data_IF_718574512653
#
_entry.id   IF_718574512653
#
_cell.length_a   1.000
_cell.length_b   1.000
_cell.length_c   1.000
_cell.angle_alpha   90.00
_cell.angle_beta   90.00
_cell.angle_gamma   90.00
#
_symmetry.space_group_name_H-M   'P 1'
#
loop_
_entity.id
_entity.type
_entity.pdbx_description
1 polymer ?
#
# COMPACT_ATOMS: atom_id res chain seq x y z
N UNK A 1 -28.40 -22.78 -14.39
CA UNK A 1 -27.52 -23.26 -13.76
C UNK A 1 -26.84 -22.00 -12.87
N UNK A 2 -27.10 -21.60 -11.72
CA UNK A 2 -26.56 -20.33 -10.95
C UNK A 2 -25.46 -20.51 -9.95
N UNK A 3 -24.38 -20.60 -10.00
CA UNK A 3 -23.40 -20.46 -8.74
C UNK A 3 -23.38 -19.79 -7.93
N UNK A 4 -23.84 -19.75 -7.15
CA UNK A 4 -24.06 -18.62 -6.27
C UNK A 4 -22.52 -19.17 -5.15
N UNK A 5 -21.66 -17.98 -4.81
CA UNK A 5 -20.66 -17.86 -4.30
C UNK A 5 -20.76 -17.94 -2.92
N UNK A 6 -20.65 -19.27 -2.19
CA UNK A 6 -20.68 -19.30 -0.46
C UNK A 6 -19.88 -18.66 -0.17
N UNK A 7 -20.67 -17.57 0.67
CA UNK A 7 -19.63 -16.58 1.81
C UNK A 7 -19.61 -17.40 3.03
N UNK A 8 -18.12 -18.17 3.87
CA UNK A 8 -18.86 -18.77 4.73
C UNK A 8 -18.69 -18.14 6.03
N UNK A 9 -20.00 -18.32 6.30
CA UNK A 9 -20.05 -17.66 7.55
C UNK A 9 -19.61 -19.21 8.57
N UNK A 10 -18.88 -19.13 9.47
CA UNK A 10 -17.86 -20.33 10.52
C UNK A 10 -19.29 -19.72 11.39
N UNK A 11 -20.51 -20.79 10.99
CA UNK A 11 -21.56 -21.19 12.11
C UNK A 11 -21.42 -21.59 13.47
N UNK A 12 -21.94 -21.61 14.18
CA UNK A 12 -21.86 -21.81 15.76
C UNK A 12 -22.11 -23.67 16.18
N UNK A 13 -21.43 -24.23 17.50
CA UNK A 13 -21.51 -25.06 18.09
C UNK A 13 -21.02 -25.29 19.37
N UNK A 14 -21.17 -25.74 20.29
CA UNK A 14 -22.40 -25.28 21.31
C UNK A 14 -22.28 -24.66 22.44
N UNK A 15 -22.64 -24.34 23.78
CA UNK A 15 -22.49 -23.65 24.95
C UNK A 15 -22.68 -25.26 25.89
N UNK A 16 -21.20 -25.03 26.86
CA UNK A 16 -21.20 -26.14 27.46
C UNK A 16 -20.90 -24.92 28.95
N UNK A 17 -22.07 -24.63 29.98
CA UNK A 17 -21.42 -24.26 31.25
C UNK A 17 -20.16 -24.99 31.67
N UNK A 18 -19.40 -24.19 32.82
CA UNK A 18 -19.04 -24.70 34.31
C UNK A 18 -18.08 -24.29 34.85
N UNK A 19 -18.11 -23.21 35.74
CA UNK A 19 -16.54 -22.67 36.61
C UNK A 19 -16.04 -21.70 36.63
N UNK A 20 -16.61 -20.96 37.95
CA UNK A 20 -16.15 -19.91 38.36
C UNK A 20 -14.39 -20.24 38.81
N UNK A 21 -14.36 -18.97 38.44
CA UNK A 21 -12.92 -18.51 39.68
C UNK A 21 -12.41 -16.93 38.86
N UNK A 22 -12.22 -16.40 40.37
CA UNK A 22 -12.13 -14.78 40.84
C UNK A 22 -10.48 -14.77 40.34
N UNK A 23 -10.32 -13.53 39.75
CA UNK A 23 -9.59 -12.21 40.66
C UNK A 23 -9.46 -10.79 40.03
N UNK A 24 -9.81 -10.07 40.28
CA UNK A 24 -9.34 -8.67 40.86
C UNK A 24 -8.98 -7.67 39.82
N UNK A 25 -10.04 -6.44 39.33
CA UNK A 25 -9.48 -5.56 39.22
C UNK A 25 -9.78 -4.50 40.29
N UNK A 26 -8.09 -3.87 40.13
CA UNK A 26 -7.91 -2.68 41.05
C UNK A 26 -8.53 -1.34 40.89
N UNK A 27 -9.80 -0.84 41.40
CA UNK A 27 -10.13 0.49 41.02
C UNK A 27 -9.37 1.33 42.49
N UNK A 28 -8.77 2.63 41.92
CA UNK A 28 -8.61 3.31 43.26
C UNK A 28 -9.44 5.07 42.17
N UNK A 29 -9.83 5.27 43.22
CA UNK A 29 -11.22 6.19 43.47
C UNK A 29 -10.89 7.71 43.18
N UNK A 30 -11.60 9.17 42.51
CA UNK A 30 -11.59 9.49 42.68
C UNK A 30 -13.07 10.04 42.19
N UNK A 31 -14.09 10.88 43.18
CA UNK A 31 -14.90 11.75 43.38
C UNK A 31 -16.28 11.33 42.31
N UNK A 32 -17.41 10.52 42.88
CA UNK A 32 -18.93 11.24 42.82
C UNK A 32 -19.09 12.46 43.39
N UNK A 33 -19.52 13.37 42.63
CA UNK A 33 -20.66 14.26 42.78
C UNK A 33 -21.87 14.02 42.09
N UNK A 34 -23.48 13.90 43.22
CA UNK A 34 -24.37 13.85 42.50
C UNK A 34 -24.78 14.83 41.96
N UNK A 35 -25.90 14.75 40.65
CA UNK A 35 -26.40 15.30 40.30
C UNK A 35 -27.51 16.81 40.41
N UNK A 36 -27.94 16.74 42.09
CA UNK A 36 -28.17 17.32 42.76
C UNK A 36 -27.54 18.95 43.19
N UNK A 37 -26.28 18.49 42.57
CA UNK A 37 -25.30 19.88 42.82
C UNK A 37 -25.66 21.06 41.61
N UNK A 38 -25.57 20.35 40.37
CA UNK A 38 -25.72 21.59 39.24
C UNK A 38 -26.97 22.34 39.18
N UNK A 39 -28.02 21.90 39.56
CA UNK A 39 -28.90 23.11 39.75
C UNK A 39 -28.38 24.18 40.49
N UNK A 40 -28.31 23.69 41.91
CA UNK A 40 -28.06 25.08 42.71
C UNK A 40 -27.03 26.01 42.28
N UNK A 41 -26.02 25.72 41.84
CA UNK A 41 -24.85 26.77 41.07
C UNK A 41 -25.59 27.52 39.58
N UNK A 42 -26.44 26.93 39.33
CA UNK A 42 -27.03 27.40 37.83
C UNK A 42 -27.75 28.95 38.14
N UNK A 43 -28.49 28.59 39.77
CA UNK A 43 -29.26 29.63 40.12
C UNK A 43 -28.77 30.93 40.69
N UNK A 44 -27.49 30.86 41.22
CA UNK A 44 -26.76 31.60 41.98
C UNK A 44 -25.73 32.79 41.00
N UNK A 45 -25.95 32.72 39.73
CA UNK A 45 -25.41 33.67 39.12
C UNK A 45 -26.50 34.49 38.44
N UNK A 46 -27.00 35.50 38.83
CA UNK A 46 -27.56 36.37 38.32
C UNK A 46 -26.78 37.31 37.63
N UNK A 47 -27.41 37.43 36.36
CA UNK A 47 -27.35 38.92 35.52
C UNK A 47 -25.79 39.18 35.33
N UNK A 48 -24.94 39.27 34.58
CA UNK A 48 -24.14 39.88 33.96
C UNK A 48 -24.06 39.51 32.84
N UNK A 49 -24.45 40.83 32.01
CA UNK A 49 -24.64 41.58 30.72
C UNK A 49 -22.60 41.51 30.30
N UNK A 50 -23.02 40.35 29.07
CA UNK A 50 -20.82 40.12 28.98
C UNK A 50 -21.40 40.46 27.67
N UNK A 51 -21.08 41.67 27.74
CA UNK A 51 -20.67 42.60 26.50
C UNK A 51 -19.38 41.56 25.39
N UNK A 52 -19.79 40.48 24.55
CA UNK A 52 -19.08 39.73 23.47
C UNK A 52 -19.86 40.48 22.73
N UNK A 53 -19.14 41.32 21.94
CA UNK A 53 -19.52 41.68 20.36
C UNK A 53 -17.93 41.37 19.79
N UNK A 54 -18.74 40.72 19.01
CA UNK A 54 -16.94 40.45 17.59
C UNK A 54 -15.94 41.22 17.20
N UNK A 55 -16.39 42.60 17.16
CA UNK A 55 -15.83 43.86 17.11
C UNK A 55 -14.85 44.64 17.53
N UNK A 56 -14.09 43.98 18.61
CA UNK A 56 -13.63 44.35 19.61
C UNK A 56 -12.28 43.00 20.14
N UNK A 57 -11.82 42.27 19.55
CA UNK A 57 -10.68 42.05 19.42
C UNK A 57 -9.49 42.24 18.33
N UNK A 58 -8.77 43.19 19.43
CA UNK A 58 -7.39 43.39 18.18
C UNK A 58 -6.32 41.86 18.41
N UNK A 59 -6.08 41.84 17.32
CA UNK A 59 -5.71 40.58 16.93
C UNK A 59 -4.10 41.11 16.24
N UNK A 60 -4.07 42.49 16.67
CA UNK A 60 -2.23 42.79 16.52
C UNK A 60 -1.37 41.94 17.00
N UNK A 61 0.08 41.39 16.78
CA UNK A 61 0.32 40.82 17.52
C UNK A 61 1.99 41.55 18.65
N UNK A 62 1.54 41.29 19.65
CA UNK A 62 2.72 41.88 20.69
C UNK A 62 3.97 41.72 19.93
N UNK A 63 4.70 42.70 20.09
CA UNK A 63 6.10 43.22 19.34
C UNK A 63 7.05 42.17 19.56
N UNK A 64 7.15 41.80 21.26
CA UNK A 64 8.01 40.33 21.55
C UNK A 64 8.10 38.83 20.89
N UNK A 65 7.05 38.73 20.95
CA UNK A 65 6.37 37.53 20.66
C UNK A 65 6.63 37.13 19.18
N UNK A 66 6.47 37.98 18.37
CA UNK A 66 7.64 37.67 16.85
C UNK A 66 9.00 37.68 16.92
N UNK A 67 10.08 38.24 17.75
CA UNK A 67 11.03 37.90 17.43
C UNK A 67 11.29 36.44 17.83
N UNK A 68 10.12 36.08 18.90
CA UNK A 68 11.12 34.92 19.65
C UNK A 68 10.47 33.64 18.42
N UNK A 69 9.26 33.88 17.91
CA UNK A 69 8.72 32.85 16.82
C UNK A 69 9.31 32.97 14.96
N UNK A 70 9.60 34.34 14.99
CA UNK A 70 10.80 33.98 14.02
C UNK A 70 12.00 33.69 13.83
N UNK A 71 12.77 33.63 15.07
CA UNK A 71 13.90 32.79 15.03
C UNK A 71 13.65 31.42 15.72
N UNK A 72 12.74 31.03 16.50
CA UNK A 72 12.49 29.73 16.63
C UNK A 72 12.07 29.04 15.34
N UNK A 73 11.08 29.58 14.42
CA UNK A 73 10.44 29.40 13.21
C UNK A 73 11.73 28.85 12.26
N UNK A 74 12.71 29.81 12.51
CA UNK A 74 14.11 29.56 11.75
C UNK A 74 14.73 28.26 11.81
N UNK A 75 14.96 27.91 13.25
CA UNK A 75 15.65 26.75 13.48
C UNK A 75 14.90 25.45 13.48
N UNK A 76 14.05 25.29 13.66
CA UNK A 76 12.72 24.52 13.72
C UNK A 76 12.66 24.54 11.86
N UNK A 77 12.49 25.45 11.21
CA UNK A 77 12.14 24.70 9.40
C UNK A 77 13.53 24.33 8.92
N UNK A 78 14.71 25.01 9.69
CA UNK A 78 16.36 24.15 9.26
C UNK A 78 16.63 22.64 9.48
N UNK A 79 15.89 22.62 11.22
CA UNK A 79 16.29 21.12 11.54
C UNK A 79 14.99 20.00 11.21
N UNK A 80 13.80 20.55 10.87
CA UNK A 80 13.07 19.77 10.03
C UNK A 80 13.10 19.81 8.53
N UNK A 81 13.91 20.31 7.70
CA UNK A 81 14.86 20.34 6.17
C UNK A 81 15.38 19.40 6.18
N UNK A 82 16.48 19.63 7.21
CA UNK A 82 17.61 18.58 7.44
C UNK A 82 17.50 17.15 7.56
N UNK A 83 15.99 16.83 8.63
CA UNK A 83 15.30 15.78 8.61
C UNK A 83 14.90 15.20 7.74
N UNK A 84 14.36 15.92 6.91
CA UNK A 84 13.29 15.43 5.51
C UNK A 84 14.59 14.94 4.38
N UNK A 85 15.47 15.81 4.49
CA UNK A 85 16.78 15.54 3.73
C UNK A 85 17.86 14.15 3.55
N UNK A 86 17.63 13.52 5.00
CA UNK A 86 18.16 12.65 5.20
C UNK A 86 16.96 11.18 5.09
N UNK A 87 15.67 11.69 5.34
CA UNK A 87 14.84 10.91 4.94
C UNK A 87 14.32 10.72 3.70
N UNK A 88 14.42 11.44 2.45
CA UNK A 88 14.80 11.47 1.30
C UNK A 88 15.78 10.72 1.05
N UNK A 89 16.87 10.37 1.28
CA UNK A 89 17.77 9.98 1.22
C UNK A 89 17.78 8.39 1.60
N UNK A 90 17.02 8.05 2.81
CA UNK A 90 16.79 6.56 2.87
C UNK A 90 16.30 6.28 2.67
N UNK A 91 14.65 6.93 2.25
CA UNK A 91 13.82 6.50 1.07
C UNK A 91 14.30 6.09 -0.43
N UNK A 92 15.18 6.57 -0.56
CA UNK A 92 15.69 6.60 -2.36
C UNK A 92 16.82 5.30 -2.25
N UNK A 93 17.69 5.09 -1.16
CA UNK A 93 18.44 3.37 -1.04
C UNK A 93 17.20 2.53 -0.54
N UNK A 94 16.57 2.97 0.19
CA UNK A 94 15.56 1.29 -0.05
C UNK A 94 14.80 1.22 -0.93
N UNK A 95 13.94 2.03 -1.61
CA UNK A 95 13.59 2.46 -3.30
C UNK A 95 15.27 1.67 -4.08
N UNK A 96 16.04 2.01 -4.36
CA UNK A 96 17.08 1.20 -4.74
C UNK A 96 17.17 -0.36 -4.65
N UNK A 97 17.66 -0.62 -3.07
CA UNK A 97 17.46 -1.99 -2.64
C UNK A 97 16.74 -2.86 -3.00
N UNK A 98 15.07 -2.35 -2.72
CA UNK A 98 14.09 -2.41 -3.51
C UNK A 98 13.98 -3.40 -4.75
N UNK A 99 14.55 -2.11 -5.75
CA UNK A 99 14.73 -2.62 -7.20
C UNK A 99 15.52 -3.65 -7.40
N UNK A 100 16.75 -3.39 -6.55
CA UNK A 100 18.12 -4.12 -7.05
C UNK A 100 17.73 -5.75 -6.80
N UNK A 101 16.86 -6.50 -5.41
CA UNK A 101 16.62 -7.81 -5.03
C UNK A 101 15.60 -7.95 -6.18
N UNK A 102 14.53 -7.25 -6.96
CA UNK A 102 13.97 -7.90 -7.91
C UNK A 102 14.70 -8.14 -9.49
N UNK A 103 15.89 -7.33 -9.16
CA UNK A 103 17.13 -7.99 -10.44
C UNK A 103 17.19 -8.63 -10.42
N UNK A 104 18.26 -8.77 -9.23
CA UNK A 104 18.63 -10.39 -8.78
C UNK A 104 18.11 -11.40 -8.96
N UNK A 105 16.48 -11.77 -8.47
CA UNK A 105 16.13 -12.80 -8.72
C UNK A 105 15.56 -12.82 -10.00
N UNK A 106 15.67 -12.22 -10.94
CA UNK A 106 15.34 -11.99 -12.22
C UNK A 106 15.90 -13.02 -13.34
N UNK A 107 17.43 -12.08 -12.84
CA UNK A 107 19.35 -12.53 -13.47
C UNK A 107 19.94 -13.54 -13.06
N UNK A 108 18.75 -14.62 -11.83
CA UNK A 108 19.46 -15.67 -11.91
C UNK A 108 19.44 -16.68 -12.90
N UNK A 109 20.62 -17.43 -12.77
CA UNK A 109 20.43 -18.68 -13.73
C UNK A 109 19.47 -19.93 -13.86
N UNK A 110 18.89 -20.10 -14.90
CA UNK A 110 17.75 -21.09 -14.63
C UNK A 110 17.75 -22.16 -13.75
N UNK A 111 19.36 -22.89 -13.78
CA UNK A 111 19.93 -24.01 -13.42
C UNK A 111 20.12 -23.73 -12.02
N UNK A 112 20.80 -22.76 -11.92
CA UNK A 112 20.90 -22.29 -10.18
C UNK A 112 19.42 -21.88 -9.37
N UNK A 113 18.50 -21.54 -10.30
CA UNK A 113 17.04 -21.36 -9.54
C UNK A 113 16.11 -22.83 -9.48
N UNK A 114 16.75 -23.76 -10.49
CA UNK A 114 16.27 -25.25 -10.14
C UNK A 114 16.90 -25.86 -9.07
N UNK A 115 17.71 -25.83 -9.26
CA UNK A 115 18.86 -26.75 -8.08
C UNK A 115 18.37 -26.02 -7.04
N UNK A 116 18.02 -25.01 -6.64
CA UNK A 116 18.28 -24.33 -5.35
C UNK A 116 16.70 -24.86 -4.87
N UNK A 117 15.69 -25.26 -6.02
CA UNK A 117 14.15 -25.26 -5.76
C UNK A 117 14.14 -26.95 -4.57
N UNK A 118 14.95 -27.47 -5.66
CA UNK A 118 14.97 -29.01 -5.11
C UNK A 118 16.00 -29.07 -4.08
N UNK A 119 16.55 -28.17 -3.81
CA UNK A 119 17.38 -28.12 -2.26
C UNK A 119 15.92 -28.06 -1.39
N UNK A 120 15.34 -26.53 -1.28
CA UNK A 120 14.38 -26.00 -0.81
C UNK A 120 13.15 -26.63 -0.05
N UNK A 121 12.71 -27.36 -1.32
CA UNK A 121 11.32 -28.00 -1.33
C UNK A 121 11.25 -28.94 -0.04
N UNK A 122 11.64 -29.87 -0.24
CA UNK A 122 11.85 -30.50 0.72
C UNK A 122 11.33 -30.77 2.51
N UNK A 123 12.06 -29.38 2.95
CA UNK A 123 12.20 -28.42 3.88
C UNK A 123 10.53 -27.56 4.20
N UNK A 124 9.81 -27.44 3.04
CA UNK A 124 8.32 -27.02 2.60
C UNK A 124 7.37 -27.85 3.39
N UNK A 125 6.24 -27.66 3.75
CA UNK A 125 5.11 -28.10 4.51
C UNK A 125 4.17 -28.50 2.57
N UNK A 126 3.61 -29.53 2.71
CA UNK A 126 3.23 -29.96 1.34
C UNK A 126 1.91 -29.34 1.04
N UNK A 127 0.79 -28.45 2.35
CA UNK A 127 -0.02 -27.72 2.31
C UNK A 127 0.51 -26.18 1.45
N UNK A 128 1.30 -26.12 2.03
CA UNK A 128 2.09 -24.79 1.33
C UNK A 128 2.58 -24.71 0.44
N UNK A 129 3.55 -25.67 -0.02
CA UNK A 129 3.76 -26.35 -1.88
C UNK A 129 2.93 -25.99 -2.17
N UNK A 130 1.29 -26.44 -1.93
CA UNK A 130 0.35 -26.34 -2.82
C UNK A 130 -0.06 -24.66 -2.82
N UNK A 131 -0.38 -24.50 -1.80
CA UNK A 131 -0.57 -23.15 -1.92
C UNK A 131 0.03 -22.29 -2.54
N UNK A 132 1.13 -22.04 -2.64
CA UNK A 132 2.21 -21.07 -3.20
C UNK A 132 2.31 -21.58 -4.26
N UNK A 133 2.00 -22.86 -5.28
CA UNK A 133 2.14 -23.52 -6.66
C UNK A 133 0.10 -23.11 -7.39
N UNK A 134 -0.28 -23.02 -6.77
CA UNK A 134 -2.16 -22.50 -6.88
C UNK A 134 -1.79 -21.11 -7.16
N UNK A 135 -1.15 -20.29 -5.75
CA UNK A 135 -1.27 -18.86 -6.21
C UNK A 135 -0.98 -18.42 -7.81
N UNK A 136 0.50 -18.99 -8.06
CA UNK A 136 1.50 -18.72 -8.62
C UNK A 136 1.06 -18.79 -10.39
N UNK A 137 -0.19 -19.87 -10.32
CA UNK A 137 -0.70 -20.19 -11.48
C UNK A 137 -1.99 -19.46 -11.61
N UNK A 138 -2.45 -18.51 -10.56
CA UNK A 138 -3.20 -17.37 -10.92
C UNK A 138 -2.78 -16.05 -11.44
N UNK A 139 -1.36 -15.81 -11.19
CA UNK A 139 -0.56 -14.41 -11.33
C UNK A 139 -0.77 -14.41 -12.97
N UNK A 140 -0.99 -12.80 -13.05
CA UNK A 140 -1.06 -12.33 -14.12
C UNK A 140 0.01 -11.20 -14.00
N UNK A 141 0.54 -10.74 -15.49
CA UNK A 141 1.55 -10.29 -16.06
C UNK A 141 1.00 -8.93 -17.04
N UNK A 142 -0.39 -9.53 -17.43
CA UNK A 142 -1.10 -8.57 -18.09
C UNK A 142 -1.49 -7.25 -17.31
N UNK A 143 -1.58 -7.35 -16.56
CA UNK A 143 -2.09 -6.13 -15.76
C UNK A 143 -1.16 -5.67 -14.39
N UNK A 144 -0.54 -4.09 -14.65
CA UNK A 144 0.18 -3.68 -13.36
C UNK A 144 -0.76 -2.32 -12.76
N UNK A 145 -0.42 -2.38 -11.77
CA UNK A 145 -0.51 -1.16 -10.76
C UNK A 145 0.70 -0.12 -10.86
N UNK A 146 0.32 1.19 -11.00
CA UNK A 146 1.50 1.99 -10.20
C UNK A 146 0.44 3.82 -9.79
N UNK A 147 1.31 3.77 -8.45
CA UNK A 147 0.46 4.91 -7.52
C UNK A 147 1.51 5.72 -7.75
N UNK A 148 0.90 6.88 -8.13
CA UNK A 148 1.71 8.03 -8.21
C UNK A 148 1.12 8.72 -7.09
N UNK A 149 2.58 9.57 -6.50
CA UNK A 149 2.47 10.31 -4.78
C UNK A 149 1.60 10.46 -4.42
N UNK A 150 1.20 9.29 -3.60
CA UNK A 150 -0.45 9.23 -3.18
C UNK A 150 -0.58 10.43 -1.83
N UNK A 151 -1.44 10.91 -1.71
CA UNK A 151 -1.47 11.75 -0.53
C UNK A 151 -0.78 11.28 1.13
N UNK A 152 -1.16 9.91 1.25
CA UNK A 152 -0.58 8.82 2.63
C UNK A 152 0.22 7.41 1.61
N UNK A 153 1.27 7.53 1.79
CA UNK A 153 2.16 6.59 1.27
C UNK A 153 1.31 5.03 2.07
N UNK A 154 0.92 5.48 2.94
CA UNK A 154 0.41 4.19 4.02
C UNK A 154 -0.85 3.41 3.30
N UNK A 155 -1.49 4.53 2.20
CA UNK A 155 -2.65 3.71 1.10
C UNK A 155 -2.28 2.93 0.68
N UNK A 156 -1.33 2.80 -0.17
CA UNK A 156 -0.59 2.47 -1.18
C UNK A 156 -0.76 0.32 -0.77
N UNK A 157 -0.07 0.93 0.75
CA UNK A 157 -0.17 -0.73 1.00
C UNK A 157 -1.72 -1.53 1.30
N UNK A 158 -2.81 -0.17 2.23
CA UNK A 158 -3.91 -1.01 2.06
C UNK A 158 -3.90 -1.78 0.36
N UNK A 159 -3.81 -0.73 -0.90
CA UNK A 159 -4.12 -1.70 -1.88
C UNK A 159 -3.40 -2.87 -2.20
N UNK A 160 -2.46 -3.23 -1.94
CA UNK A 160 -1.40 -4.18 -2.00
C UNK A 160 -2.38 -5.71 -1.78
N UNK A 161 -3.09 -5.85 -0.65
CA UNK A 161 -3.72 -7.23 -0.25
C UNK A 161 -5.50 -7.25 -1.39
N UNK A 162 -5.42 -6.38 -2.17
CA UNK A 162 -6.60 -6.39 -2.59
C UNK A 162 -6.14 -6.84 -4.27
N UNK A 163 -5.21 -6.32 -4.78
CA UNK A 163 -4.25 -6.26 -5.88
C UNK A 163 -3.90 -7.97 -6.06
N UNK A 164 -3.46 -8.31 -4.87
CA UNK A 164 -3.07 -9.85 -4.85
C UNK A 164 -4.09 -11.01 -5.16
N UNK A 165 -4.84 -10.17 -4.25
CA UNK A 165 -6.24 -10.98 -4.18
C UNK A 165 -6.53 -10.86 -5.73
N UNK A 166 -6.85 -10.37 -6.32
CA UNK A 166 -6.79 -10.11 -8.15
C UNK A 166 -5.87 -11.03 -8.80
N UNK A 167 -4.44 -11.54 -8.72
CA UNK A 167 -3.46 -12.27 -9.29
C UNK A 167 -2.23 -11.18 -9.38
N UNK A 168 -2.72 -10.20 -9.56
CA UNK A 168 -1.42 -9.16 -10.15
C UNK A 168 -0.67 -9.20 -9.86
N UNK A 169 0.89 -9.44 -10.15
CA UNK A 169 1.89 -9.78 -9.76
C UNK A 169 3.00 -8.53 -9.50
N UNK A 170 2.62 -7.41 -10.38
CA UNK A 170 3.70 -6.55 -10.19
C UNK A 170 2.87 -4.94 -9.84
N UNK A 171 3.54 -3.99 -8.82
CA UNK A 171 3.30 -3.10 -8.54
C UNK A 171 4.31 -2.01 -8.41
N UNK A 172 4.36 -1.20 -9.24
CA UNK A 172 5.02 0.09 -9.15
C UNK A 172 4.84 1.33 -8.31
N UNK A 173 5.70 2.53 -7.92
CA UNK A 173 5.63 3.35 -7.29
C UNK A 173 6.48 4.58 -7.66
N UNK A 174 5.74 5.26 -7.63
CA UNK A 174 6.35 7.17 -7.72
C UNK A 174 6.11 7.31 -6.26
N UNK A 175 6.86 7.27 -5.47
CA UNK A 175 7.32 8.15 -4.10
C UNK A 175 7.98 9.01 -4.23
N UNK A 176 8.26 10.17 -4.38
CA UNK A 176 8.91 11.84 -4.09
C UNK A 176 9.15 11.92 -2.85
N UNK A 177 9.31 11.63 -1.84
CA UNK A 177 10.21 12.06 -0.49
C UNK A 177 10.24 13.85 -0.66
N UNK A 178 10.72 14.17 -1.24
CA UNK A 178 10.61 15.53 -1.47
C UNK A 178 9.16 16.43 -1.01
N UNK A 179 7.62 15.22 -1.74
CA UNK A 179 6.98 15.83 -1.85
C UNK A 179 5.83 15.61 -1.00
N UNK A 180 6.86 14.99 0.46
CA UNK A 180 6.06 14.73 1.35
C UNK A 180 6.45 15.69 2.99
N UNK A 181 5.25 16.16 3.98
CA UNK A 181 5.95 16.52 4.72
C UNK A 181 5.97 16.09 6.24
N UNK A 182 6.46 16.13 6.89
CA UNK A 182 6.56 15.95 8.57
C UNK A 182 6.15 14.43 8.67
N UNK A 183 4.51 14.61 9.25
CA UNK A 183 3.74 13.43 9.64
C UNK A 183 3.50 12.13 8.48
N UNK A 184 4.04 13.07 7.15
CA UNK A 184 3.22 11.81 6.16
C UNK A 184 4.90 11.22 5.87
N UNK A 185 5.83 11.77 5.84
CA UNK A 185 6.99 10.78 5.85
C UNK A 185 7.30 9.99 7.02
N UNK A 186 6.80 9.91 8.41
CA UNK A 186 7.27 8.86 9.41
C UNK A 186 5.95 7.96 8.79
N UNK A 187 4.49 7.81 8.16
CA UNK A 187 3.89 7.10 8.01
C UNK A 187 4.16 6.02 6.72
N UNK A 188 4.81 6.86 5.97
CA UNK A 188 5.05 5.86 4.57
C UNK A 188 6.06 4.31 5.36
N UNK A 189 7.42 5.27 6.57
CA UNK A 189 8.14 4.09 6.95
C UNK A 189 7.16 3.18 7.81
N UNK A 190 5.93 3.82 8.67
CA UNK A 190 5.34 2.49 9.33
C UNK A 190 4.44 1.70 8.17
N UNK A 191 4.34 2.14 7.23
CA UNK A 191 3.22 1.67 6.10
C UNK A 191 3.76 0.42 5.61
N UNK A 192 5.23 0.53 5.55
CA UNK A 192 5.90 -0.17 4.81
C UNK A 192 6.01 -1.54 5.57
N UNK A 193 6.10 -1.23 7.04
CA UNK A 193 6.60 -2.62 7.81
C UNK A 193 5.31 -2.56 8.18
N UNK A 194 3.62 -2.34 7.95
CA UNK A 194 2.60 -2.83 8.20
C UNK A 194 2.25 -3.84 7.11
N UNK A 195 2.39 -3.50 5.81
CA UNK A 195 2.20 -4.74 4.79
C UNK A 195 2.61 -5.52 4.03
N UNK A 196 3.53 -5.84 5.48
CA UNK A 196 4.63 -7.65 5.29
C UNK A 196 3.63 -8.41 4.87
N UNK A 197 2.65 -8.76 5.40
CA UNK A 197 1.91 -9.76 4.76
C UNK A 197 1.49 -10.13 3.37
N UNK A 198 1.25 -9.13 2.62
CA UNK A 198 1.13 -9.23 1.27
C UNK A 198 2.08 -8.46 -0.06
N UNK A 199 3.21 -7.97 0.68
CA UNK A 199 4.27 -7.36 -0.06
C UNK A 199 5.12 -8.46 -0.06
N UNK A 200 5.53 -9.57 0.17
CA UNK A 200 6.37 -10.01 0.30
C UNK A 200 6.01 -10.69 -1.02
N UNK A 201 4.68 -11.40 -1.66
CA UNK A 201 4.71 -11.94 -2.49
C UNK A 201 4.11 -11.15 -3.73
N UNK A 202 4.20 -9.87 -3.46
CA UNK A 202 4.05 -9.29 -4.53
C UNK A 202 6.06 -8.24 -5.23
N UNK A 203 5.90 -7.91 -6.46
CA UNK A 203 7.51 -7.64 -7.16
C UNK A 203 6.57 -5.56 -6.87
N UNK A 204 7.63 -5.18 -6.27
CA UNK A 204 7.00 -4.09 -6.07
C UNK A 204 8.25 -3.07 -6.49
N UNK A 205 8.45 -2.14 -7.05
CA UNK A 205 9.51 -1.38 -7.99
C UNK A 205 8.86 -0.34 -7.91
N UNK A 206 9.79 0.70 -7.05
CA UNK A 206 9.65 2.33 -7.08
C UNK A 206 10.70 3.06 -8.04
N UNK A 207 10.48 3.66 -8.91
CA UNK A 207 10.81 4.40 -9.67
C UNK A 207 11.25 6.22 -9.26
N UNK A 208 10.77 6.90 -8.63
CA UNK A 208 11.17 8.24 -7.99
C UNK A 208 10.33 8.83 -8.50
N UNK A 209 10.80 9.04 -9.93
CA UNK A 209 9.76 9.90 -11.00
C UNK A 209 8.96 9.42 -12.11
N UNK A 210 8.09 10.55 -12.11
CA UNK A 210 6.45 10.11 -13.49
C UNK A 210 7.46 9.80 -14.41
N UNK A 211 8.44 10.81 -14.89
CA UNK A 211 9.15 9.84 -16.32
C UNK A 211 10.26 9.17 -16.08
N UNK A 212 10.70 8.74 -15.12
CA UNK A 212 11.78 7.46 -15.21
C UNK A 212 10.37 6.28 -15.34
N UNK A 213 9.30 6.52 -14.47
CA UNK A 213 8.19 5.42 -14.47
C UNK A 213 7.71 5.09 -15.83
N UNK A 214 6.98 5.95 -16.18
CA UNK A 214 7.23 6.08 -17.88
C UNK A 214 7.64 5.33 -18.47
N UNK A 215 8.93 5.67 -18.74
CA UNK A 215 9.69 5.13 -19.54
C UNK A 215 10.04 3.80 -19.55
N UNK A 216 9.87 3.59 -18.29
CA UNK A 216 10.52 2.00 -17.95
C UNK A 216 9.37 1.04 -18.29
N UNK A 217 8.05 1.65 -17.86
CA UNK A 217 6.97 1.04 -18.19
C UNK A 217 6.29 0.65 -19.54
N UNK A 218 6.68 1.45 -20.30
CA UNK A 218 6.80 2.06 -21.76
C UNK A 218 7.64 1.86 -22.33
N UNK A 219 8.07 1.62 -22.43
CA UNK A 219 10.11 0.98 -23.28
C UNK A 219 10.44 0.47 -23.23
N UNK A 220 10.66 -0.18 -21.86
CA UNK A 220 11.12 -1.64 -21.36
C UNK A 220 10.30 -2.70 -21.38
N UNK A 221 9.32 -2.28 -21.06
CA UNK A 221 8.43 -3.63 -20.32
C UNK A 221 7.10 -3.49 -21.36
N UNK A 222 6.69 -2.45 -22.32
CA UNK A 222 6.07 -2.57 -23.53
C UNK A 222 4.58 -2.48 -22.98
N UNK A 223 4.52 -1.98 -21.70
CA UNK A 223 2.70 -1.42 -21.09
C UNK A 223 1.97 -0.25 -21.81
N UNK A 224 0.85 -0.29 -22.17
CA UNK A 224 0.20 1.22 -22.17
C UNK A 224 -0.26 1.30 -20.62
N UNK A 225 -0.40 3.33 -20.44
CA UNK A 225 -0.75 3.77 -19.58
C UNK A 225 -2.34 4.37 -19.34
N UNK A 226 -2.64 3.60 -18.00
CA UNK A 226 -4.14 4.02 -18.33
C UNK A 226 -4.25 4.72 -16.86
N UNK A 227 -5.10 5.97 -17.04
CA UNK A 227 -4.48 6.41 -15.87
C UNK A 227 -6.09 6.97 -15.17
N UNK A 228 -5.91 6.77 -13.51
CA UNK A 228 -7.32 7.91 -13.11
C UNK A 228 -7.11 9.10 -13.39
N UNK A 229 -8.31 9.84 -13.77
CA UNK A 229 -8.32 11.42 -13.62
C UNK A 229 -9.53 11.92 -12.83
N UNK A 230 -9.40 12.48 -11.83
CA UNK A 230 -10.98 13.30 -11.39
C UNK A 230 -11.54 14.36 -12.40
N UNK A 231 -10.87 14.47 -13.60
CA UNK A 231 -11.48 15.54 -14.95
C UNK A 231 -12.50 14.26 -15.41
N UNK A 232 -13.40 15.65 -15.60
CA UNK A 232 -15.20 14.51 -16.33
C UNK A 232 -14.75 14.49 -17.86
N UNK A 233 -14.01 14.78 -18.44
CA UNK A 233 -13.71 14.68 -19.62
C UNK A 233 -12.82 13.03 -19.79
N UNK A 234 -12.51 12.80 -18.70
CA UNK A 234 -11.60 11.16 -18.39
C UNK A 234 -12.97 10.31 -19.18
N UNK A 235 -12.47 9.21 -19.27
CA UNK A 235 -13.66 8.42 -19.81
C UNK A 235 -14.28 7.74 -18.37
N UNK A 236 -15.33 6.85 -18.53
CA UNK A 236 -16.22 6.47 -17.66
C UNK A 236 -15.19 5.22 -17.15
N UNK A 237 -15.01 4.59 -16.38
CA UNK A 237 -14.64 3.03 -15.58
C UNK A 237 -15.18 1.93 -16.42
N UNK A 238 -16.28 2.42 -17.07
CA UNK A 238 -17.30 1.10 -17.46
C UNK A 238 -17.14 1.18 -18.79
N UNK A 239 -16.24 2.16 -19.26
CA UNK A 239 -16.38 2.37 -20.78
C UNK A 239 -14.99 1.92 -21.68
N UNK A 240 -14.12 1.73 -20.53
CA UNK A 240 -12.59 1.42 -20.92
C UNK A 240 -12.23 0.29 -21.37
N UNK A 241 -11.31 0.46 -22.50
CA UNK A 241 -11.22 -0.97 -23.00
C UNK A 241 -10.25 -1.77 -21.91
N UNK A 242 -10.28 -2.63 -21.44
CA UNK A 242 -9.78 -3.26 -20.36
C UNK A 242 -8.89 -3.96 -20.97
N UNK A 243 -9.25 -4.72 -21.85
CA UNK A 243 -8.57 -5.98 -23.13
C UNK A 243 -7.17 -5.34 -24.19
N UNK A 244 -7.15 -3.92 -24.07
CA UNK A 244 -5.87 -3.36 -25.17
C UNK A 244 -4.46 -3.68 -24.93
N UNK A 245 -4.37 -5.29 -24.61
CA UNK A 245 -3.19 -5.61 -24.66
C UNK A 245 -2.72 -5.53 -22.66
N UNK A 246 -1.78 -5.59 -22.88
CA UNK A 246 -0.56 -5.29 -21.38
C UNK A 246 -0.85 -3.56 -20.69
N UNK A 247 -1.62 -3.34 -19.80
CA UNK A 247 -1.92 -2.14 -19.48
C UNK A 247 -1.59 -1.99 -17.92
N UNK A 248 -0.78 -0.58 -17.65
CA UNK A 248 -0.51 -0.29 -16.39
C UNK A 248 -1.71 0.75 -15.81
N UNK A 249 -2.43 0.31 -14.87
CA UNK A 249 -3.23 1.48 -14.10
C UNK A 249 -2.75 2.30 -13.19
N UNK A 250 -2.65 4.00 -13.56
CA UNK A 250 -2.16 4.44 -12.55
C UNK A 250 -3.51 5.22 -11.72
N UNK A 251 -2.93 5.14 -9.86
CA UNK A 251 -3.78 5.72 -9.74
C UNK A 251 -3.12 6.56 -9.00
N UNK A 252 -3.41 7.86 -8.99
CA UNK A 252 -3.40 9.10 -8.64
C UNK A 252 -3.31 9.68 -6.92
N UNK A 253 -2.82 10.97 -7.02
CA UNK A 253 -3.09 11.36 -5.33
C UNK A 253 -4.44 11.66 -5.61
N UNK A 254 -5.32 11.56 -3.86
CA UNK A 254 -6.87 11.29 -3.84
C UNK A 254 -7.18 13.06 -3.77
N UNK A 255 -6.29 13.89 -3.34
CA UNK A 255 -6.58 15.15 -3.33
C UNK A 255 -6.44 16.00 -4.74
N UNK A 256 -5.25 15.53 -5.63
CA UNK A 256 -4.97 16.15 -7.06
C UNK A 256 -5.21 15.49 -7.92
N UNK A 257 -5.28 14.39 -7.96
CA UNK A 257 -4.59 13.14 -9.17
C UNK A 257 -4.48 13.05 -9.76
N UNK A 258 -3.87 12.81 -11.04
CA UNK A 258 -2.55 12.06 -11.53
C UNK A 258 -1.98 13.90 -11.83
N UNK A 259 -0.99 13.97 -12.11
CA UNK A 259 0.05 15.03 -12.62
C UNK A 259 -0.27 15.32 -14.08
N UNK A 260 0.14 16.74 -14.35
CA UNK A 260 0.08 16.83 -15.75
C UNK A 260 0.79 16.47 -16.21
N UNK A 261 2.16 15.52 -16.19
CA UNK A 261 3.04 15.20 -16.74
C UNK A 261 2.57 13.46 -17.36
N UNK A 262 1.90 13.27 -16.03
CA UNK A 262 1.23 11.69 -16.26
C UNK A 262 0.17 11.62 -17.01
N UNK A 263 -0.79 12.91 -17.46
CA UNK A 263 -2.11 12.96 -17.96
C UNK A 263 -1.81 13.34 -19.69
N UNK A 264 -0.36 14.11 -19.80
CA UNK A 264 -0.19 14.35 -20.99
C UNK A 264 0.72 12.40 -21.35
N UNK A 265 1.17 11.98 -20.57
CA UNK A 265 1.45 10.81 -21.14
C UNK A 265 0.90 9.66 -20.90
N UNK A 266 -0.26 9.70 -20.93
CA UNK A 266 -1.00 8.57 -20.28
C UNK A 266 -1.97 8.03 -21.65
N UNK A 267 -1.90 7.03 -21.99
CA UNK A 267 -2.29 6.37 -23.74
C UNK A 267 -4.30 6.48 -23.53
N UNK A 268 -4.63 6.22 -22.15
CA UNK A 268 -5.94 6.13 -21.51
C UNK A 268 -6.42 6.92 -20.46
N UNK A 269 -6.92 8.47 -20.21
CA UNK A 269 -7.56 8.52 -18.57
C UNK A 269 -9.01 7.97 -18.17
N UNK A 270 -9.03 7.86 -17.21
CA UNK A 270 -10.57 7.24 -16.57
C UNK A 270 -11.06 7.71 -15.31
N UNK A 271 -11.90 8.10 -15.50
CA UNK A 271 -12.56 8.45 -13.85
C UNK A 271 -13.68 7.15 -13.77
N UNK A 272 -14.08 7.86 -12.34
CA UNK A 272 -14.64 6.48 -11.54
C UNK A 272 -15.99 7.53 -11.15
N UNK A 273 -17.15 7.29 -11.47
CA UNK A 273 -18.82 7.62 -11.29
C UNK A 273 -18.91 8.00 -9.97
N UNK A 274 -19.31 9.22 -9.47
CA UNK A 274 -19.59 9.75 -8.77
C UNK A 274 -20.99 10.74 -8.33
N UNK A 275 -21.91 10.09 -7.54
CA UNK A 275 -22.69 10.87 -7.35
C UNK A 275 -23.13 11.73 -5.91
N UNK A 276 -22.07 12.00 -5.16
CA UNK A 276 -22.42 12.18 -3.84
C UNK A 276 -21.33 13.51 -3.57
N UNK A 277 -21.12 14.24 -2.48
CA UNK A 277 -20.70 15.22 -1.79
C UNK A 277 -19.06 14.87 -1.69
N UNK A 278 -18.57 14.12 -1.81
CA UNK A 278 -17.29 13.69 -1.99
C UNK A 278 -16.88 13.96 -3.35
N UNK A 279 -15.54 14.35 -3.51
CA UNK A 279 -14.96 15.13 -4.76
C UNK A 279 -14.06 13.72 -5.28
N UNK A 280 -13.38 12.65 -4.31
CA UNK A 280 -12.86 11.27 -4.67
C UNK A 280 -12.86 10.21 -4.00
N UNK A 281 -13.01 9.33 -4.12
CA UNK A 281 -12.72 7.66 -3.73
C UNK A 281 -11.71 7.82 -2.41
N UNK A 282 -11.58 6.66 -1.59
CA UNK A 282 -10.31 6.45 -1.29
C UNK A 282 -9.35 5.48 -2.29
N UNK A 283 -8.17 5.31 -1.97
CA UNK A 283 -7.34 5.24 -2.95
C UNK A 283 -7.58 3.83 -3.23
N UNK A 284 -7.44 2.95 -1.94
CA UNK A 284 -7.68 1.28 -1.79
C UNK A 284 -9.32 0.88 -2.04
N UNK A 285 -10.19 1.94 -2.26
CA UNK A 285 -11.74 1.56 -2.82
C UNK A 285 -11.37 1.61 -4.29
N UNK A 286 -10.72 3.06 -4.42
CA UNK A 286 -10.52 3.51 -6.04
C UNK A 286 -9.88 2.43 -6.78
N UNK A 287 -9.11 1.85 -6.14
CA UNK A 287 -8.72 0.30 -6.84
C UNK A 287 -9.00 -0.92 -7.07
N UNK A 288 -10.16 -0.77 -5.28
CA UNK A 288 -10.70 -2.14 -5.51
C UNK A 288 -11.88 -2.17 -6.88
N UNK A 289 -12.52 -0.94 -6.94
CA UNK A 289 -13.21 -0.52 -7.83
C UNK A 289 -13.09 -0.80 -9.10
N UNK A 290 -11.99 -0.51 -9.58
CA UNK A 290 -11.11 -0.73 -10.83
C UNK A 290 -11.40 -2.12 -10.86
N UNK A 291 -10.56 -2.85 -10.29
CA UNK A 291 -10.22 -4.34 -9.85
C UNK A 291 -11.68 -4.73 -10.21
N UNK A 292 -12.24 -4.55 -9.67
CA UNK A 292 -13.94 -5.27 -9.68
C UNK A 292 -14.23 -5.29 -11.43
N UNK A 293 -13.88 -4.16 -11.92
CA UNK A 293 -14.52 -3.54 -13.44
C UNK A 293 -13.53 -4.36 -14.71
N UNK A 294 -11.84 -4.45 -14.10
CA UNK A 294 -11.42 -5.55 -14.96
C UNK A 294 -11.41 -6.90 -14.40
N UNK A 295 -11.80 -7.36 -13.77
CA UNK A 295 -12.42 -8.60 -13.21
C UNK A 295 -13.69 -9.59 -14.25
N UNK A 296 -14.38 -8.10 -13.79
CA UNK A 296 -15.58 -8.48 -14.99
C UNK A 296 -15.90 -8.24 -16.16
N UNK A 297 -14.79 -8.26 -16.94
CA UNK A 297 -13.90 -8.30 -18.18
C UNK A 297 -13.50 -9.42 -17.79
N UNK A 298 -12.66 -10.02 -17.21
CA UNK A 298 -12.06 -11.17 -17.25
C UNK A 298 -12.48 -12.88 -17.26
N UNK A 299 -12.39 -13.49 -18.22
CA UNK A 299 -12.75 -15.08 -18.27
C UNK A 299 -12.56 -15.58 -18.62
N UNK A 300 -12.53 -16.96 -19.17
CA UNK A 300 -11.83 -17.92 -20.42
C UNK A 300 -10.23 -17.87 -20.92
N UNK A 301 -9.46 -17.59 -20.07
CA UNK A 301 -8.15 -16.93 -20.55
C UNK A 301 -8.23 -16.11 -21.29
N UNK A 302 -8.80 -14.94 -21.02
CA UNK A 302 -9.12 -13.83 -21.89
C UNK A 302 -9.24 -12.58 -20.78
N UNK A 303 -8.85 -11.13 -21.03
CA UNK A 303 -9.05 -9.82 -20.47
C UNK A 303 -7.87 -9.64 -19.43
N UNK A 304 -8.19 -8.48 -18.76
CA UNK A 304 -6.77 -7.63 -18.03
C UNK A 304 -6.07 -8.48 -17.10
N UNK A 305 -7.20 -9.51 -16.68
CA UNK A 305 -6.79 -10.41 -15.41
C UNK A 305 -6.40 -12.11 -15.48
N UNK A 306 -6.33 -12.13 -16.76
CA UNK A 306 -6.24 -13.27 -17.23
C UNK A 306 -5.42 -14.34 -16.96
N UNK A 307 -5.08 -15.19 -16.34
CA UNK A 307 -4.07 -16.22 -14.70
C UNK A 307 -3.32 -16.82 -16.03
N UNK A 308 -1.88 -17.41 -15.52
CA UNK A 308 -1.30 -18.01 -16.16
C UNK A 308 -0.31 -17.66 -17.72
N UNK A 309 0.28 -15.99 -17.22
CA UNK A 309 0.85 -15.73 -18.52
C UNK A 309 2.21 -15.34 -17.96
N UNK A 310 2.51 -15.64 -16.97
CA UNK A 310 3.86 -15.63 -16.58
C UNK A 310 5.01 -16.52 -17.34
N UNK A 311 6.34 -15.98 -17.55
CA UNK A 311 7.54 -17.13 -18.30
C UNK A 311 8.04 -17.52 -17.43
N UNK A 312 8.10 -18.68 -17.88
CA UNK A 312 8.76 -20.48 -16.99
C UNK A 312 9.80 -19.72 -16.28
N UNK A 313 10.91 -18.87 -16.64
CA UNK A 313 11.84 -18.70 -15.72
C UNK A 313 11.25 -17.54 -14.37
N UNK A 314 10.42 -16.53 -14.85
CA UNK A 314 9.84 -15.70 -13.73
C UNK A 314 9.50 -16.37 -12.80
N UNK A 315 8.09 -17.63 -13.27
CA UNK A 315 7.48 -18.24 -12.74
C UNK A 315 8.43 -19.69 -11.40
N UNK A 316 9.37 -19.66 -12.09
CA UNK A 316 10.34 -20.29 -11.22
C UNK A 316 11.06 -19.66 -9.99
N UNK A 317 11.45 -18.57 -10.44
CA UNK A 317 12.09 -17.33 -9.26
C UNK A 317 11.06 -16.95 -8.62
N UNK A 318 9.55 -16.56 -9.07
CA UNK A 318 8.42 -16.63 -8.05
C UNK A 318 8.47 -17.55 -7.09
N UNK A 319 8.63 -18.72 -7.54
CA UNK A 319 8.30 -20.00 -6.71
C UNK A 319 9.54 -20.31 -5.94
N UNK A 320 10.63 -19.61 -6.49
CA UNK A 320 11.94 -19.96 -4.84
C UNK A 320 11.73 -19.15 -4.08
N UNK A 321 11.11 -17.82 -4.96
CA UNK A 321 10.96 -16.65 -3.73
C UNK A 321 9.76 -17.02 -2.64
N UNK A 322 8.65 -17.83 -3.18
CA UNK A 322 7.96 -18.66 -2.49
C UNK A 322 8.34 -19.31 -1.54
N UNK A 323 9.15 -20.18 -2.01
CA UNK A 323 9.68 -21.54 -0.86
C UNK A 323 10.45 -20.75 0.48
N UNK A 324 11.29 -19.76 -0.17
CA UNK A 324 12.30 -19.34 1.07
C UNK A 324 11.53 -18.58 1.96
N UNK A 325 10.39 -17.59 1.37
CA UNK A 325 9.48 -17.03 2.23
C UNK A 325 8.75 -17.62 3.38
N UNK A 326 8.41 -19.66 3.01
CA UNK A 326 7.84 -20.23 3.67
C UNK A 326 8.61 -20.64 4.30
N UNK A 327 10.44 -20.39 4.64
CA UNK A 327 10.74 -21.03 5.69
C UNK A 327 10.61 -20.44 6.60
N UNK A 328 10.61 -21.18 8.50
CA UNK A 328 10.16 -20.77 9.50
C UNK A 328 11.15 -19.63 9.78
N UNK A 329 12.81 -19.87 9.38
CA UNK A 329 13.76 -18.82 9.81
C UNK A 329 14.61 -18.61 8.46
N UNK A 330 14.46 -17.14 8.36
CA UNK A 330 14.99 -16.83 7.03
C UNK A 330 16.21 -17.09 6.47
N UNK A 331 17.00 -17.19 7.40
CA UNK A 331 18.26 -17.60 7.08
C UNK A 331 18.76 -19.09 7.14
N UNK A 332 17.66 -20.31 7.35
CA UNK A 332 17.97 -21.30 7.12
C UNK A 332 17.90 -22.01 6.02
N UNK A 333 17.20 -21.30 4.57
CA UNK A 333 17.45 -21.56 3.48
C UNK A 333 18.51 -21.07 2.65
N UNK A 334 19.63 -19.85 3.19
CA UNK A 334 21.01 -19.68 2.85
C UNK A 334 21.91 -20.67 3.19
N UNK A 335 21.63 -21.11 4.50
CA UNK A 335 22.62 -22.33 4.78
C UNK A 335 22.55 -23.82 4.20
N UNK A 336 21.26 -23.96 3.93
CA UNK A 336 20.89 -24.98 2.98
C UNK A 336 21.75 -24.94 1.66
N UNK A 337 21.03 -23.55 1.04
CA UNK A 337 22.34 -24.05 -0.17
C UNK A 337 23.39 -23.91 -0.36
N UNK A 338 23.94 -22.92 0.57
CA UNK A 338 25.29 -22.81 0.83
C UNK A 338 26.08 -24.31 1.24
N UNK A 339 25.84 -24.66 1.82
CA UNK A 339 25.89 -26.64 1.99
C UNK A 339 26.02 -26.91 1.09
N UNK A 340 24.97 -27.32 0.24
CA UNK A 340 24.91 -27.37 -1.03
C UNK A 340 26.28 -26.90 -2.83
N UNK A 341 26.81 -26.07 -2.16
CA UNK A 341 27.54 -25.19 -3.32
C UNK A 341 26.48 -24.49 -4.05
N UNK A 342 25.49 -23.51 -3.46
CA UNK A 342 24.96 -22.29 -4.43
C UNK A 342 25.00 -21.19 -3.59
N UNK A 343 25.43 -20.23 -3.53
CA UNK A 343 25.54 -19.27 -3.35
C UNK A 343 24.63 -18.45 -4.35
N UNK A 344 23.54 -17.63 -3.35
CA UNK A 344 22.44 -16.45 -3.97
C UNK A 344 23.20 -15.13 -3.77
N UNK A 345 23.09 -14.19 -4.86
CA UNK A 345 23.09 -12.56 -4.32
C UNK A 345 22.87 -12.47 -3.19
N UNK A 346 23.66 -11.00 -2.30
CA UNK A 346 23.62 -10.80 -1.09
C UNK A 346 22.56 -9.90 -0.98
N UNK A 347 22.09 -9.64 -1.98
CA UNK A 347 20.70 -8.81 -1.87
C UNK A 347 19.61 -10.02 -1.47
N UNK A 348 19.15 -11.52 -1.67
CA UNK A 348 18.64 -12.16 -1.55
C UNK A 348 18.45 -11.93 -0.22
N UNK A 349 19.95 -12.11 0.28
CA UNK A 349 20.16 -12.54 1.62
C UNK A 349 19.19 -11.67 2.93
N UNK A 350 18.15 -10.92 2.73
CA UNK A 350 17.68 -9.57 4.05
C UNK A 350 16.24 -10.10 3.94
N UNK A 351 15.73 -10.49 3.10
CA UNK A 351 13.96 -10.67 3.47
C UNK A 351 13.65 -11.80 4.48
#
# INVERSE_FOLDING_TARGET
MSIIATIAFKTAMPVRRVGQMQVTTRLFALGKKTRRSRKEEQERLGDVHTGLSWEHYDFSLNPKQEKRFKNSSNSIAANEQLDADEEAKEDKRHAEEMNYINEAYRKLDPEIVAKATEIIEPFINEDRLERVQSVLKQRTRRSKFLFENPSNPSNCWACLRTIDSFGVQNVDLIIDSGMYAGKQALNQKRGMRTAMGSAQWLTLTNHGTTEAAIKHIREVEGYKIYASDLNPNAKDVREVDWDDGPICIVMGNEDRGISEEMRELADETFYLPMCGFAESFNLSVATSITLAHMSAKSGDGKGPLRPGDLEEHEYNCLYLKGLLNSLPQKRTGQALLKQNGIVLPDSIREI
#
